data_IF_483374675360
#
_entry.id   IF_483374675360
#
_cell.length_a   1.000
_cell.length_b   1.000
_cell.length_c   1.000
_cell.angle_alpha   90.00
_cell.angle_beta   90.00
_cell.angle_gamma   90.00
#
_symmetry.space_group_name_H-M   'P 1'
#
loop_
_entity.id
_entity.type
_entity.pdbx_description
1 polymer ?
#
# COMPACT_ATOMS: atom_id res chain seq x y z
N UNK A 1 3.27 -24.41 -1.84
CA UNK A 1 4.21 -23.61 -1.63
C UNK A 1 3.33 -21.84 -1.89
N UNK A 2 2.51 -22.24 -3.58
CA UNK A 2 2.22 -21.29 -3.84
C UNK A 2 1.09 -20.46 -2.55
N UNK A 3 -0.28 -20.68 -1.84
CA UNK A 3 -0.28 -20.19 -1.37
C UNK A 3 0.65 -19.52 -0.28
N UNK A 4 1.71 -20.12 0.40
CA UNK A 4 2.49 -19.52 1.28
C UNK A 4 3.08 -18.25 0.53
N UNK A 5 3.57 -18.36 -0.25
CA UNK A 5 3.80 -17.03 -1.20
C UNK A 5 2.94 -15.84 -0.66
N UNK A 6 1.67 -16.19 -1.32
CA UNK A 6 0.68 -15.52 -1.11
C UNK A 6 0.53 -15.03 0.06
N UNK A 7 0.31 -15.86 0.97
CA UNK A 7 -0.07 -15.28 2.68
C UNK A 7 1.30 -14.79 2.60
N UNK A 8 2.60 -14.66 2.68
CA UNK A 8 3.70 -14.19 3.05
C UNK A 8 3.93 -12.62 2.34
N UNK A 9 3.40 -12.55 1.05
CA UNK A 9 3.19 -11.06 0.44
C UNK A 9 2.26 -10.35 1.22
N UNK A 10 0.63 -10.98 1.85
CA UNK A 10 -0.25 -10.25 2.51
C UNK A 10 0.45 -10.12 4.24
N UNK A 11 1.58 -10.61 4.99
CA UNK A 11 2.19 -10.05 6.09
C UNK A 11 3.10 -9.37 5.95
N UNK A 12 3.57 -8.96 4.58
CA UNK A 12 4.28 -8.06 4.42
C UNK A 12 3.94 -6.50 4.10
N UNK A 13 2.42 -6.96 3.64
CA UNK A 13 1.48 -5.55 3.60
C UNK A 13 0.91 -4.94 4.70
N UNK A 14 0.61 -5.86 5.42
CA UNK A 14 -0.23 -5.47 6.82
C UNK A 14 1.12 -5.59 8.14
N UNK A 15 2.00 -6.14 7.97
CA UNK A 15 2.91 -6.13 9.03
C UNK A 15 4.69 -4.85 8.62
N UNK A 16 4.72 -4.44 9.44
CA UNK A 16 5.82 -3.48 9.41
C UNK A 16 7.40 -3.67 9.33
N UNK A 17 8.72 -4.47 8.44
CA UNK A 17 9.84 -5.17 8.44
C UNK A 17 9.51 -6.45 9.10
N UNK A 18 8.87 -7.38 8.39
CA UNK A 18 9.36 -8.70 8.72
C UNK A 18 10.64 -8.91 8.95
N UNK A 19 10.95 -9.76 9.90
CA UNK A 19 12.00 -9.87 10.31
C UNK A 19 13.01 -11.40 9.61
N UNK A 20 13.23 -12.23 10.57
CA UNK A 20 13.80 -13.67 9.97
C UNK A 20 12.25 -14.42 9.61
N UNK A 21 12.13 -14.53 8.51
CA UNK A 21 11.13 -15.53 7.59
C UNK A 21 11.61 -16.78 7.52
N UNK A 22 10.63 -17.89 7.59
CA UNK A 22 11.20 -19.04 6.86
C UNK A 22 9.92 -20.04 6.30
N UNK A 23 9.70 -20.25 5.55
CA UNK A 23 8.45 -21.27 5.08
C UNK A 23 9.00 -22.52 4.90
N UNK A 24 8.07 -23.63 5.97
CA UNK A 24 7.92 -24.55 6.18
C UNK A 24 6.82 -25.53 5.44
N UNK A 25 7.39 -26.64 4.31
CA UNK A 25 6.86 -27.33 3.71
C UNK A 25 5.78 -28.67 4.65
N UNK A 26 4.57 -28.82 4.03
CA UNK A 26 3.68 -29.76 4.59
C UNK A 26 4.06 -30.92 5.23
N UNK A 27 4.98 -31.27 4.97
CA UNK A 27 6.06 -32.65 5.02
C UNK A 27 7.09 -32.54 5.86
N UNK A 28 7.16 -31.09 6.66
CA UNK A 28 8.41 -30.80 7.47
C UNK A 28 7.60 -31.08 8.19
N UNK A 29 6.05 -30.65 8.58
CA UNK A 29 5.16 -30.92 9.67
C UNK A 29 5.14 -31.56 10.19
N UNK A 30 5.40 -32.94 9.31
CA UNK A 30 4.92 -34.22 9.74
C UNK A 30 5.45 -35.22 10.82
N UNK A 31 6.52 -34.84 11.39
CA UNK A 31 7.34 -35.85 12.08
C UNK A 31 7.79 -35.14 13.47
N UNK A 32 7.56 -33.81 14.03
CA UNK A 32 7.11 -34.43 15.58
C UNK A 32 7.11 -33.01 16.28
N UNK A 33 5.92 -32.85 17.00
CA UNK A 33 5.22 -31.48 17.89
C UNK A 33 6.71 -31.06 18.97
N UNK A 34 7.46 -31.43 19.51
CA UNK A 34 8.82 -31.26 20.35
C UNK A 34 9.80 -30.53 19.28
N UNK A 35 9.85 -30.75 18.02
CA UNK A 35 10.68 -29.83 16.96
C UNK A 35 10.18 -28.74 16.83
N UNK A 36 8.99 -28.30 16.72
CA UNK A 36 8.97 -27.15 16.09
C UNK A 36 8.16 -26.31 17.28
N UNK A 37 8.14 -26.85 18.18
CA UNK A 37 7.87 -26.23 19.44
C UNK A 37 9.35 -25.74 20.04
N UNK A 38 10.53 -26.51 19.81
CA UNK A 38 11.79 -26.25 19.69
C UNK A 38 12.55 -25.01 19.28
N UNK A 39 12.19 -25.50 17.62
CA UNK A 39 12.47 -24.66 16.52
C UNK A 39 12.00 -23.11 17.04
N UNK A 40 10.89 -22.61 17.46
CA UNK A 40 9.80 -21.64 17.71
C UNK A 40 10.36 -21.24 18.55
N UNK A 41 11.26 -21.54 20.08
CA UNK A 41 11.60 -21.02 21.24
C UNK A 41 13.25 -20.45 20.55
N UNK A 42 13.97 -21.48 20.06
CA UNK A 42 14.97 -20.97 19.54
C UNK A 42 15.64 -20.25 18.43
N UNK A 43 14.52 -19.74 17.51
CA UNK A 43 14.26 -18.95 16.36
C UNK A 43 13.86 -17.79 16.77
N UNK A 44 13.00 -17.85 17.86
CA UNK A 44 12.24 -16.25 19.03
C UNK A 44 10.94 -15.87 17.70
N UNK A 45 10.10 -16.99 17.43
CA UNK A 45 9.54 -16.71 16.79
C UNK A 45 8.03 -16.25 17.26
N UNK A 46 7.70 -15.17 16.94
CA UNK A 46 6.55 -13.66 16.93
C UNK A 46 5.37 -14.47 16.71
N UNK A 47 5.61 -14.81 14.92
CA UNK A 47 4.02 -15.02 14.69
C UNK A 47 4.56 -16.09 13.93
N UNK A 48 3.04 -17.30 13.87
CA UNK A 48 3.31 -18.44 13.35
C UNK A 48 1.79 -18.26 12.13
N UNK A 49 1.91 -18.54 10.66
CA UNK A 49 0.83 -18.86 10.16
C UNK A 49 0.66 -19.95 9.32
N UNK A 50 -0.69 -20.74 9.64
CA UNK A 50 -0.85 -21.80 9.14
C UNK A 50 -1.94 -21.74 7.50
N UNK A 51 -1.30 -22.34 6.50
CA UNK A 51 -2.53 -22.62 5.56
C UNK A 51 -3.33 -23.28 5.82
N UNK A 52 -4.76 -23.47 5.56
CA UNK A 52 -6.19 -24.01 5.70
C UNK A 52 -5.98 -24.70 4.47
N UNK A 53 -5.13 -24.30 3.23
CA UNK A 53 -5.22 -25.06 2.11
C UNK A 53 -4.47 -26.32 2.19
N UNK A 54 -3.15 -26.27 3.38
CA UNK A 54 -2.56 -27.74 3.10
C UNK A 54 -2.52 -28.46 4.09
N UNK A 55 -2.92 -27.86 5.65
CA UNK A 55 -3.51 -28.14 6.73
C UNK A 55 -5.14 -28.18 7.05
N UNK A 56 -5.59 -29.71 7.29
CA UNK A 56 -6.61 -29.93 7.94
C UNK A 56 -6.93 -28.82 8.82
N UNK A 57 -8.32 -28.68 9.32
CA UNK A 57 -8.54 -27.94 10.64
C UNK A 57 -8.48 -28.74 12.00
N UNK A 58 -8.28 -29.60 12.22
CA UNK A 58 -8.15 -30.43 13.35
C UNK A 58 -6.27 -30.29 13.63
N UNK A 59 -6.08 -30.72 12.24
CA UNK A 59 -4.29 -30.29 12.86
C UNK A 59 -4.13 -28.75 13.27
N UNK A 60 -4.59 -27.64 12.51
CA UNK A 60 -4.33 -26.57 12.65
C UNK A 60 -4.56 -26.50 14.87
N UNK A 61 -6.34 -26.61 14.93
CA UNK A 61 -6.48 -26.72 16.57
C UNK A 61 -5.61 -27.64 17.11
N UNK A 62 -5.31 -28.68 16.93
CA UNK A 62 -4.02 -29.68 17.76
C UNK A 62 -3.19 -28.83 18.02
N UNK A 63 -2.51 -27.90 17.11
CA UNK A 63 -1.32 -26.80 16.99
C UNK A 63 -1.18 -26.21 17.93
N UNK A 64 -2.63 -24.84 17.79
CA UNK A 64 -3.00 -23.89 18.64
C UNK A 64 -2.70 -24.50 19.91
N UNK A 65 -3.49 -25.38 20.26
CA UNK A 65 -3.58 -25.84 21.63
C UNK A 65 -1.92 -26.17 21.82
N UNK A 66 -1.17 -27.16 21.04
CA UNK A 66 0.05 -27.61 21.84
C UNK A 66 0.98 -25.75 21.55
N UNK A 67 0.52 -25.05 21.12
CA UNK A 67 1.09 -23.93 20.89
C UNK A 67 0.69 -22.58 21.56
N UNK A 68 -0.11 -22.77 22.64
CA UNK A 68 -0.89 -21.56 23.42
C UNK A 68 -0.03 -21.49 24.53
N UNK A 69 1.32 -22.57 25.22
CA UNK A 69 2.47 -21.78 26.15
C UNK A 69 3.29 -20.85 25.47
N UNK A 70 3.43 -20.92 23.68
CA UNK A 70 4.50 -20.06 23.23
C UNK A 70 3.90 -18.77 23.24
N UNK A 71 4.70 -17.53 23.07
CA UNK A 71 4.64 -16.32 23.05
C UNK A 71 4.34 -15.77 21.03
N UNK A 72 4.14 -16.98 20.56
CA UNK A 72 4.27 -17.16 19.25
C UNK A 72 2.28 -16.49 18.80
N UNK A 73 2.32 -15.68 18.01
CA UNK A 73 0.79 -15.29 17.56
C UNK A 73 0.35 -16.27 16.80
N UNK A 74 -0.98 -16.53 16.61
CA UNK A 74 -1.01 -18.05 15.61
C UNK A 74 -2.34 -17.48 14.68
N UNK A 75 -1.98 -17.25 12.94
CA UNK A 75 -3.38 -16.68 12.16
C UNK A 75 -3.02 -18.01 11.40
N UNK A 76 -3.84 -17.91 10.99
CA UNK A 76 -4.74 -18.89 9.61
C UNK A 76 -4.88 -18.36 8.40
N UNK A 77 -3.93 -18.15 7.10
CA UNK A 77 -4.53 -17.86 5.88
C UNK A 77 -5.25 -18.94 5.12
N UNK A 78 -6.59 -18.86 5.25
CA UNK A 78 -7.82 -19.43 3.88
C UNK A 78 -7.37 -19.13 2.40
N UNK A 79 -7.54 -20.23 1.72
CA UNK A 79 -7.38 -20.91 0.90
C UNK A 79 -8.77 -19.35 -0.57
N UNK A 80 -8.04 -18.22 -1.06
CA UNK A 80 -8.89 -17.33 -1.02
C UNK A 80 -7.80 -15.90 -0.86
N UNK A 81 -6.64 -15.95 0.08
CA UNK A 81 -5.72 -14.64 0.62
C UNK A 81 -6.34 -14.01 1.43
N UNK A 82 -6.85 -14.68 2.37
CA UNK A 82 -7.55 -13.93 3.74
C UNK A 82 -6.66 -14.71 4.88
N UNK A 83 -6.00 -13.82 5.97
CA UNK A 83 -5.23 -14.29 7.01
C UNK A 83 -6.38 -13.74 8.33
N UNK A 84 -6.97 -14.80 9.26
CA UNK A 84 -7.63 -14.83 10.15
C UNK A 84 -6.69 -15.24 11.55
N UNK A 85 -6.42 -14.15 12.36
CA UNK A 85 -5.39 -13.75 13.48
C UNK A 85 -6.41 -14.42 14.60
N UNK A 86 -6.29 -14.00 16.23
CA UNK A 86 -6.69 -14.53 17.20
C UNK A 86 -7.86 -13.00 17.47
N UNK A 87 -7.53 -11.68 17.21
CA UNK A 87 -8.15 -10.16 17.46
C UNK A 87 -8.65 -9.92 16.06
N UNK A 88 -8.46 -10.39 14.64
CA UNK A 88 -8.54 -9.86 13.31
C UNK A 88 -8.90 -10.58 12.36
N UNK A 89 -9.59 -10.25 11.49
CA UNK A 89 -9.72 -11.01 9.93
C UNK A 89 -8.82 -9.99 8.92
N UNK A 90 -8.25 -10.47 8.58
CA UNK A 90 -7.25 -9.32 7.43
C UNK A 90 -7.89 -10.07 5.78
N UNK A 91 -7.87 -9.29 5.12
CA UNK A 91 -8.24 -9.92 3.68
C UNK A 91 -7.73 -8.83 2.75
N UNK A 92 -7.40 -9.42 1.22
CA UNK A 92 -6.97 -8.97 0.31
C UNK A 92 -8.37 -7.93 -0.03
N UNK A 93 -9.42 -8.47 -0.15
CA UNK A 93 -10.80 -7.32 -0.03
C UNK A 93 -11.30 -6.71 0.64
N UNK A 94 -10.78 -6.78 2.09
CA UNK A 94 -11.22 -5.73 3.39
C UNK A 94 -10.34 -4.51 2.81
N UNK A 95 -9.05 -4.39 2.45
CA UNK A 95 -8.11 -3.30 2.53
C UNK A 95 -8.96 -2.47 0.93
N UNK A 96 -9.99 -3.16 0.69
CA UNK A 96 -11.35 -2.08 -0.40
C UNK A 96 -12.22 -1.36 0.21
N UNK A 97 -12.87 -2.01 1.55
CA UNK A 97 -13.79 -2.02 2.15
C UNK A 97 -13.60 -0.81 2.72
N UNK A 98 -14.49 0.53 1.68
CA UNK A 98 -15.07 1.70 2.28
C UNK A 98 -14.23 2.42 3.67
N UNK A 99 -13.27 2.53 3.58
CA UNK A 99 -12.50 3.56 5.02
C UNK A 99 -13.05 5.40 3.90
N UNK A 100 -13.77 5.86 4.43
CA UNK A 100 -14.21 7.23 4.87
C UNK A 100 -13.32 7.95 3.72
N UNK A 101 -11.99 7.79 3.85
CA UNK A 101 -11.03 8.73 3.48
C UNK A 101 -9.66 7.79 2.29
N UNK A 102 -10.66 6.86 2.07
CA UNK A 102 -10.30 6.20 0.37
C UNK A 102 -10.33 7.09 -0.76
N UNK A 103 -9.62 7.00 -2.00
CA UNK A 103 -9.50 7.77 -2.92
C UNK A 103 -10.92 7.24 -3.57
N UNK A 104 -11.01 6.30 -3.51
CA UNK A 104 -12.36 5.41 -4.34
C UNK A 104 -13.83 5.80 -3.14
N UNK A 105 -13.79 6.55 -2.65
CA UNK A 105 -14.88 7.54 -1.51
C UNK A 105 -15.15 8.28 -2.12
N UNK A 106 -16.80 9.26 -2.47
CA UNK A 106 -16.85 10.83 -2.80
C UNK A 106 -16.61 11.51 -2.10
N UNK A 107 -16.02 11.64 -0.71
CA UNK A 107 -16.00 12.41 0.16
C UNK A 107 -14.62 12.15 -0.23
N UNK A 108 -13.32 11.91 -0.10
CA UNK A 108 -12.22 11.86 -1.08
C UNK A 108 -11.70 12.17 -2.68
N UNK A 109 -12.79 11.68 -3.16
CA UNK A 109 -12.64 12.50 -4.12
C UNK A 109 -12.99 14.06 -4.94
N UNK A 110 -14.32 14.35 -3.62
CA UNK A 110 -14.35 15.77 -3.74
C UNK A 110 -13.21 16.49 -3.33
N UNK A 111 -12.62 15.94 -1.87
CA UNK A 111 -11.18 16.83 -1.44
C UNK A 111 -10.24 16.63 -2.30
N UNK A 112 -9.57 15.79 -3.09
CA UNK A 112 -8.77 15.54 -3.91
C UNK A 112 -9.15 16.85 -4.98
N UNK A 113 -10.16 16.65 -5.98
CA UNK A 113 -11.08 17.78 -7.07
C UNK A 113 -10.39 18.88 -6.32
N UNK A 114 -11.27 19.44 -4.89
CA UNK A 114 -10.88 20.91 -4.62
C UNK A 114 -9.34 21.05 -4.21
N UNK A 115 -8.64 20.20 -4.05
CA UNK A 115 -7.46 20.80 -3.65
C UNK A 115 -6.51 20.53 -4.94
N UNK A 116 -6.68 19.62 -6.22
CA UNK A 116 -6.09 20.20 -7.12
C UNK A 116 -6.63 21.55 -7.81
N UNK A 117 -7.91 22.18 -7.75
CA UNK A 117 -8.21 23.10 -8.50
C UNK A 117 -7.90 24.30 -7.21
N UNK A 118 -7.66 24.51 -6.31
CA UNK A 118 -7.38 25.37 -5.83
C UNK A 118 -5.77 25.21 -6.24
N UNK A 119 -4.60 24.25 -5.76
CA UNK A 119 -3.27 24.32 -6.36
C UNK A 119 -2.91 25.15 -7.69
N UNK A 120 -3.76 24.55 -8.50
CA UNK A 120 -3.75 24.81 -10.06
C UNK A 120 -3.90 26.71 -10.16
N UNK A 121 -5.12 26.94 -9.13
CA UNK A 121 -5.58 28.55 -9.37
C UNK A 121 -4.53 29.16 -9.01
N UNK A 122 -4.12 28.99 -7.21
CA UNK A 122 -2.95 29.09 -7.16
C UNK A 122 -1.65 29.37 -7.84
N UNK A 123 -1.34 28.61 -8.70
CA UNK A 123 -0.14 28.49 -9.60
C UNK A 123 -0.46 29.55 -10.61
N UNK A 124 -1.65 29.91 -11.32
CA UNK A 124 -1.57 30.32 -12.31
C UNK A 124 -1.28 31.75 -11.74
N UNK A 125 -1.78 32.45 -10.72
CA UNK A 125 -1.95 33.64 -9.80
C UNK A 125 -0.49 33.81 -9.64
N UNK A 126 0.07 33.00 -9.33
CA UNK A 126 1.38 33.02 -8.95
C UNK A 126 2.76 33.10 -10.00
N UNK A 127 1.73 32.65 -11.12
CA UNK A 127 2.57 32.23 -12.26
C UNK A 127 3.56 33.31 -12.86
N UNK A 128 3.28 34.53 -12.69
CA UNK A 128 4.42 35.56 -13.28
C UNK A 128 5.43 35.70 -12.08
N UNK A 129 5.85 35.12 -11.14
CA UNK A 129 6.62 34.72 -10.16
C UNK A 129 7.44 33.55 -10.27
N UNK A 130 6.69 32.46 -10.35
CA UNK A 130 7.28 31.40 -10.02
C UNK A 130 7.12 30.80 -11.21
N UNK A 131 7.18 30.66 -12.60
CA UNK A 131 7.56 30.05 -13.22
C UNK A 131 8.48 29.62 -13.84
N UNK A 132 9.86 30.93 -13.27
CA UNK A 132 11.14 30.62 -13.77
C UNK A 132 11.65 29.53 -12.58
N UNK A 133 11.37 29.25 -11.47
CA UNK A 133 11.37 27.59 -11.28
C UNK A 133 10.97 26.73 -11.59
N UNK A 134 10.52 26.42 -12.55
CA UNK A 134 10.19 25.13 -13.09
C UNK A 134 10.87 25.29 -14.40
N UNK A 135 11.12 24.18 -14.64
CA UNK A 135 11.88 23.41 -16.02
C UNK A 135 11.15 23.43 -17.11
N UNK A 136 9.70 23.43 -17.33
CA UNK A 136 9.13 23.33 -18.56
C UNK A 136 7.73 24.43 -17.73
N UNK A 137 7.77 25.61 -18.27
CA UNK A 137 7.21 26.98 -18.40
C UNK A 137 6.00 26.78 -18.42
N UNK A 138 6.13 26.89 -20.06
CA UNK A 138 4.77 25.99 -20.96
C UNK A 138 4.14 24.88 -20.69
N UNK A 139 4.56 24.11 -20.20
CA UNK A 139 4.27 22.64 -19.63
C UNK A 139 3.47 23.31 -18.17
N UNK A 140 3.82 24.08 -17.05
CA UNK A 140 3.40 24.42 -16.12
C UNK A 140 1.95 24.78 -16.60
N UNK A 141 1.53 25.72 -17.23
CA UNK A 141 0.53 26.59 -17.72
C UNK A 141 -0.37 25.42 -18.40
N UNK A 142 0.31 24.37 -19.02
CA UNK A 142 -0.73 23.86 -19.73
C UNK A 142 -1.23 22.54 -19.06
N UNK A 143 -0.64 22.19 -17.60
CA UNK A 143 -1.10 21.25 -16.78
C UNK A 143 -1.83 21.67 -16.20
N UNK A 144 -1.52 23.18 -15.52
CA UNK A 144 -3.01 23.83 -14.20
C UNK A 144 -3.69 24.19 -15.09
N UNK A 145 -4.37 24.39 -16.68
CA UNK A 145 -5.24 24.34 -17.76
C UNK A 145 -5.63 22.59 -17.78
N UNK A 146 -4.90 21.95 -17.89
CA UNK A 146 -5.65 20.60 -17.78
C UNK A 146 -6.22 19.90 -16.69
N UNK A 147 -5.46 20.37 -15.59
CA UNK A 147 -6.51 20.24 -14.17
C UNK A 147 -7.79 21.27 -14.23
N UNK A 148 -7.37 22.24 -14.11
CA UNK A 148 -8.71 23.02 -14.46
C UNK A 148 -9.75 22.28 -15.30
N UNK A 149 -9.60 21.83 -15.95
CA UNK A 149 -10.22 21.35 -17.48
C UNK A 149 -10.86 20.01 -16.57
N UNK A 150 -10.14 19.74 -15.54
CA UNK A 150 -10.68 17.76 -15.03
C UNK A 150 -9.86 16.98 -15.87
N UNK A 151 -8.94 16.55 -17.04
CA UNK A 151 -8.17 16.35 -17.50
C UNK A 151 -7.12 15.22 -17.14
N UNK A 152 -6.43 16.48 -15.77
CA UNK A 152 -5.76 15.87 -15.48
C UNK A 152 -5.13 16.26 -13.61
N UNK A 153 -4.44 15.39 -12.65
CA UNK A 153 -4.40 15.69 -11.07
C UNK A 153 -2.80 16.39 -11.42
N UNK A 154 -2.90 17.11 -9.80
CA UNK A 154 -1.55 17.37 -10.12
C UNK A 154 -0.72 15.94 -9.08
N UNK A 155 -1.50 14.84 -8.65
CA UNK A 155 -0.61 14.23 -7.65
C UNK A 155 -1.27 12.99 -8.01
N UNK A 156 -0.88 12.01 -8.63
CA UNK A 156 -1.33 10.26 -7.88
C UNK A 156 -0.34 9.59 -8.00
N UNK A 157 -0.95 8.00 -8.35
CA UNK A 157 -0.08 7.33 -8.46
C UNK A 157 1.77 6.93 -8.89
N UNK A 158 2.59 6.31 -8.27
CA UNK A 158 3.48 6.11 -8.68
C UNK A 158 3.87 5.09 -10.37
N UNK A 159 3.34 3.91 -10.20
CA UNK A 159 2.98 3.30 -10.83
C UNK A 159 1.72 2.81 -11.41
N UNK A 160 1.80 1.30 -12.44
CA UNK A 160 1.04 1.15 -13.18
C UNK A 160 -1.06 1.00 -12.08
N UNK A 161 -1.84 1.69 -11.95
CA UNK A 161 -2.75 0.93 -11.37
C UNK A 161 -3.70 0.03 -11.82
N UNK A 162 -3.90 0.01 -13.41
CA UNK A 162 -4.33 -1.38 -13.79
C UNK A 162 -4.06 -2.70 -13.06
N UNK A 163 -2.62 -2.62 -13.58
CA UNK A 163 -2.16 -3.87 -13.28
C UNK A 163 -2.21 -4.52 -11.37
N UNK A 164 -2.41 -3.23 -10.47
CA UNK A 164 -2.32 -3.23 -9.25
C UNK A 164 -3.57 -2.78 -8.78
N UNK A 165 -4.83 -3.19 -9.76
CA UNK A 165 -5.97 -3.11 -8.74
C UNK A 165 -6.25 -1.80 -8.22
N UNK A 166 -5.52 -0.35 -8.55
CA UNK A 166 -5.97 0.78 -7.64
C UNK A 166 -7.26 1.45 -8.02
N UNK A 167 -8.19 1.99 -7.54
CA UNK A 167 -9.28 2.72 -7.56
C UNK A 167 -8.58 3.95 -9.03
N UNK A 168 -9.50 4.29 -10.03
CA UNK A 168 -8.80 4.96 -11.03
C UNK A 168 -8.85 6.04 -10.82
N UNK A 169 -8.17 6.87 -11.16
CA UNK A 169 -7.59 8.44 -10.91
C UNK A 169 -7.55 8.80 -12.14
N UNK A 170 -6.98 9.98 -12.97
CA UNK A 170 -6.78 11.05 -13.93
C UNK A 170 -5.29 10.85 -14.01
N UNK A 171 -4.93 10.92 -15.22
CA UNK A 171 -3.16 11.45 -15.52
C UNK A 171 -2.57 12.34 -14.65
N UNK A 172 -1.68 12.06 -13.87
CA UNK A 172 -1.17 13.12 -12.88
C UNK A 172 0.39 13.39 -13.48
N UNK A 173 0.77 14.66 -12.93
CA UNK A 173 1.71 15.07 -13.17
C UNK A 173 2.50 15.04 -12.42
N UNK A 174 2.70 14.48 -11.30
CA UNK A 174 3.62 14.45 -10.27
C UNK A 174 2.63 12.60 -9.42
N UNK A 175 4.28 11.77 -9.59
CA UNK A 175 3.81 10.50 -8.30
C UNK A 175 4.11 11.21 -7.36
N UNK A 176 3.09 10.44 -6.04
CA UNK A 176 3.23 10.25 -4.63
C UNK A 176 4.41 9.95 -4.38
N UNK A 177 5.53 9.48 -4.48
CA UNK A 177 6.75 9.42 -4.16
C UNK A 177 7.73 10.57 -3.24
N UNK A 178 7.11 11.88 -3.87
CA UNK A 178 8.22 12.70 -3.16
C UNK A 178 7.81 13.22 -1.95
N UNK A 179 6.68 13.20 -1.55
CA UNK A 179 6.33 13.60 -0.13
C UNK A 179 6.25 12.44 0.64
N UNK A 180 7.10 11.56 0.14
CA UNK A 180 7.19 10.18 1.26
C UNK A 180 9.15 10.14 1.92
N UNK A 181 9.02 10.27 3.38
CA UNK A 181 10.46 10.34 3.80
C UNK A 181 11.18 9.74 3.09
N UNK A 182 12.24 9.94 3.03
CA UNK A 182 14.20 9.32 2.27
C UNK A 182 14.04 7.66 2.95
N UNK A 183 14.00 8.03 4.34
CA UNK A 183 13.90 6.82 5.15
C UNK A 183 12.83 5.61 4.85
N UNK A 184 12.60 5.99 4.30
CA UNK A 184 11.16 5.01 3.31
C UNK A 184 11.43 4.62 1.85
N UNK A 185 13.17 4.27 2.21
CA UNK A 185 13.74 3.53 0.95
C UNK A 185 13.25 1.89 1.32
N UNK A 186 12.83 1.94 2.70
CA UNK A 186 12.72 0.45 2.69
C UNK A 186 11.12 -0.81 2.30
N UNK A 187 10.40 0.61 2.14
CA UNK A 187 9.07 0.80 1.35
C UNK A 187 8.58 0.87 -0.02
N UNK A 188 8.35 -0.62 -0.55
CA UNK A 188 8.14 -0.21 -2.12
C UNK A 188 7.00 0.75 -2.43
N UNK A 189 7.45 1.46 -3.62
CA UNK A 189 6.40 2.25 -4.82
C UNK A 189 5.01 1.79 -4.42
N UNK A 190 4.99 0.60 -4.54
CA UNK A 190 3.30 -0.11 -3.98
C UNK A 190 2.66 -0.29 -3.30
N UNK A 191 3.62 -0.13 -2.34
CA UNK A 191 3.12 -0.22 -0.91
C UNK A 191 2.45 0.96 -0.70
N UNK A 192 3.44 2.30 -1.34
CA UNK A 192 3.13 3.65 -0.82
C UNK A 192 1.80 4.54 -1.76
N UNK A 193 1.79 3.57 -3.15
CA UNK A 193 0.38 4.12 -3.78
C UNK A 193 -0.55 3.29 -3.06
N UNK A 194 -0.83 1.94 -2.10
CA UNK A 194 -1.95 1.81 -2.00
C UNK A 194 -2.05 2.31 -0.29
N UNK A 195 -1.24 2.92 0.34
CA UNK A 195 -1.06 4.01 1.64
C UNK A 195 -2.02 5.27 0.97
N UNK A 196 -1.50 5.80 0.17
CA UNK A 196 -2.00 6.94 -0.55
C UNK A 196 -3.22 6.40 -1.28
N UNK A 197 -3.77 5.54 -1.75
CA UNK A 197 -5.16 5.16 -2.27
C UNK A 197 -6.16 5.01 -0.86
N UNK A 198 -5.63 4.41 0.00
CA UNK A 198 -6.62 4.05 1.11
C UNK A 198 -6.55 5.19 2.38
N UNK A 199 -5.98 6.17 2.12
CA UNK A 199 -5.88 7.11 3.62
C UNK A 199 -5.63 8.88 2.57
N UNK A 200 -6.37 9.55 1.75
CA UNK A 200 -6.23 10.58 1.22
C UNK A 200 -6.49 11.52 2.04
N UNK A 201 -5.15 12.40 1.72
CA UNK A 201 -4.97 13.39 2.34
C UNK A 201 -4.30 14.98 2.11
N UNK A 202 -5.20 15.91 1.69
CA UNK A 202 -4.92 17.08 0.74
C UNK A 202 -3.41 17.54 1.23
N UNK A 203 -2.76 17.40 2.57
CA UNK A 203 -1.68 17.71 3.00
C UNK A 203 -0.45 16.58 2.51
N UNK A 204 -0.87 15.93 2.17
CA UNK A 204 0.17 14.73 1.34
C UNK A 204 0.16 15.60 0.16
N UNK A 205 -1.05 16.24 -0.69
CA UNK A 205 -0.57 16.29 -2.01
C UNK A 205 0.15 18.06 -2.22
N UNK A 206 0.05 18.76 -1.30
CA UNK A 206 0.46 20.07 -1.26
C UNK A 206 1.78 19.94 -0.73
N UNK A 207 2.24 18.85 0.31
CA UNK A 207 3.60 18.55 -0.22
C UNK A 207 4.29 17.84 -0.88
N UNK A 208 3.53 16.94 -1.78
CA UNK A 208 4.09 16.83 -3.02
C UNK A 208 4.78 17.76 -4.04
N UNK A 209 3.53 18.50 -4.33
CA UNK A 209 3.86 19.39 -5.52
C UNK A 209 4.89 20.42 -4.63
N UNK A 210 5.20 21.14 -3.32
CA UNK A 210 5.82 21.37 -2.89
C UNK A 210 7.28 21.18 -3.00
N UNK A 211 7.50 19.75 -3.20
CA UNK A 211 9.16 19.32 -2.58
C UNK A 211 8.74 18.91 -4.26
N UNK A 212 7.92 19.05 -5.65
CA UNK A 212 8.35 18.22 -7.12
C UNK A 212 7.84 19.75 -8.06
N UNK A 213 8.23 20.89 -6.88
CA UNK A 213 7.82 22.60 -7.97
C UNK A 213 8.43 21.94 -8.83
N UNK A 214 9.71 22.28 -8.92
CA UNK A 214 10.19 22.43 -10.07
C UNK A 214 10.17 21.41 -11.53
N UNK A 215 9.40 20.46 -11.05
CA UNK A 215 9.27 19.21 -12.62
C UNK A 215 7.04 19.46 -12.45
N UNK A 216 6.55 20.31 -12.46
CA UNK A 216 5.12 20.71 -12.09
C UNK A 216 5.04 21.54 -14.09
N UNK A 217 5.73 21.03 -14.76
CA UNK A 217 5.84 21.05 -16.16
C UNK A 217 6.04 20.09 -16.82
N UNK A 218 6.56 18.84 -16.08
CA UNK A 218 6.76 17.90 -16.58
C UNK A 218 5.59 17.21 -17.24
N UNK A 219 5.44 16.42 -19.01
CA UNK A 219 4.07 15.80 -18.93
C UNK A 219 3.46 14.84 -17.86
N UNK A 220 2.34 15.04 -17.66
CA UNK A 220 1.50 14.18 -16.84
C UNK A 220 1.53 12.56 -17.51
N UNK A 221 2.20 11.86 -16.33
CA UNK A 221 2.74 10.22 -16.39
C UNK A 221 0.69 9.84 -16.73
N UNK A 222 0.52 9.56 -17.82
CA UNK A 222 -0.85 8.78 -18.27
C UNK A 222 -0.78 7.31 -18.62
N UNK A 223 -1.49 6.09 -18.13
CA UNK A 223 -1.52 4.63 -18.87
C UNK A 223 -0.53 4.69 -20.05
N UNK A 224 0.66 3.55 -19.41
CA UNK A 224 1.01 2.64 -20.17
C UNK A 224 0.07 1.32 -19.60
#
# INVERSE_FOLDING_TARGET
EEQARKALALLWQTHYGLGRQTIVGPEDVSLDASNLRARARRERIDELVFCAADLSAARIIQWMERLKRSRAQIKIAQPGGTIIGPNSAESLGDLLVLERHGIHSAAARRMKRTTDLAVAVLLLISAPLTIWLVKDRAGLIRNAVGVLLGRYTWVGYAGNPVQRRLPVLAPAVLGNLAAWPATSTRVSADRMDLLYAKDYRPSFDVRCVVRSFRSLGDPARGRA
#
